data_IF_929112004563
#
_entry.id   IF_929112004563
#
_cell.length_a   1.000
_cell.length_b   1.000
_cell.length_c   1.000
_cell.angle_alpha   90.00
_cell.angle_beta   90.00
_cell.angle_gamma   90.00
#
_symmetry.space_group_name_H-M   'P 1'
#
loop_
_entity.id
_entity.type
_entity.pdbx_description
1 polymer ?
#
# COMPACT_ATOMS: atom_id res chain seq x y z
N UNK A 1 -22.99 31.17 -13.47
CA UNK A 1 -21.18 30.48 -13.78
C UNK A 1 -20.24 31.27 -12.23
N UNK A 2 -19.79 30.06 -11.87
CA UNK A 2 -18.94 29.87 -10.78
C UNK A 2 -17.77 30.64 -10.79
N UNK A 3 -17.05 31.12 -10.06
CA UNK A 3 -15.50 32.02 -10.70
C UNK A 3 -14.60 30.68 -10.43
N UNK A 4 -13.71 30.29 -11.53
CA UNK A 4 -12.75 29.20 -11.47
C UNK A 4 -11.87 29.89 -10.40
N UNK A 5 -11.97 29.17 -9.31
CA UNK A 5 -10.76 29.26 -8.63
C UNK A 5 -9.58 28.75 -8.45
N UNK A 6 -8.69 29.25 -9.49
CA UNK A 6 -6.96 28.22 -9.51
C UNK A 6 -6.82 28.27 -8.40
N UNK A 7 -6.43 26.89 -7.76
CA UNK A 7 -6.05 26.61 -7.01
C UNK A 7 -4.58 26.47 -7.19
N UNK A 8 -3.38 27.22 -6.60
CA UNK A 8 -1.78 26.61 -6.60
C UNK A 8 -1.86 25.36 -5.28
N UNK A 9 -1.82 24.00 -5.90
CA UNK A 9 -1.40 23.09 -5.02
C UNK A 9 0.29 22.64 -5.36
N UNK A 10 0.87 22.83 -4.54
CA UNK A 10 2.30 22.49 -4.35
C UNK A 10 2.53 21.09 -4.26
N UNK A 11 1.55 20.07 -4.79
CA UNK A 11 1.92 18.93 -4.68
C UNK A 11 1.71 18.31 -5.58
N UNK A 12 2.43 17.04 -5.95
CA UNK A 12 2.31 15.90 -7.16
C UNK A 12 0.84 15.31 -7.24
N UNK A 13 -0.30 15.15 -8.40
CA UNK A 13 -0.35 14.53 -8.40
C UNK A 13 -0.80 13.23 -9.13
N UNK A 14 -1.37 12.28 -8.96
CA UNK A 14 -0.75 11.17 -9.44
C UNK A 14 -2.48 10.16 -10.01
N UNK A 15 -2.60 9.41 -10.73
CA UNK A 15 -3.04 8.75 -11.41
C UNK A 15 -3.32 7.17 -11.19
N UNK A 16 -4.29 6.09 -10.67
CA UNK A 16 -3.54 4.74 -10.66
C UNK A 16 -3.88 4.35 -12.14
N UNK A 17 -2.99 3.17 -12.32
CA UNK A 17 -2.64 2.78 -13.95
C UNK A 17 -2.48 1.61 -13.66
N UNK A 18 -2.56 0.70 -14.45
CA UNK A 18 -2.34 -1.11 -14.91
C UNK A 18 -0.90 -0.89 -15.52
N UNK A 19 -0.41 -2.34 -15.88
CA UNK A 19 0.30 -2.29 -16.95
C UNK A 19 -0.74 -2.05 -18.70
N UNK A 20 -1.73 -2.77 -18.51
CA UNK A 20 -2.40 -3.30 -20.51
C UNK A 20 -2.81 -1.33 -20.46
N UNK A 21 -3.14 -0.50 -19.16
CA UNK A 21 -3.67 0.81 -19.71
C UNK A 21 -2.69 2.38 -19.65
N UNK A 22 -1.38 1.56 -18.86
CA UNK A 22 -0.67 2.74 -18.79
C UNK A 22 -0.45 3.80 -19.87
N UNK A 23 -0.20 3.18 -20.89
CA UNK A 23 -0.15 4.05 -22.50
C UNK A 23 -1.14 4.91 -22.90
N UNK A 24 -2.18 4.10 -23.41
CA UNK A 24 -3.58 5.26 -22.81
C UNK A 24 -3.70 6.45 -22.09
N UNK A 25 -3.36 5.85 -20.87
CA UNK A 25 -3.34 7.18 -19.70
C UNK A 25 -2.52 8.10 -19.68
N UNK A 26 -0.83 7.66 -20.10
CA UNK A 26 -0.11 8.62 -20.39
C UNK A 26 -0.23 9.22 -21.84
N UNK A 27 -0.97 9.11 -22.58
CA UNK A 27 -1.45 10.10 -23.60
C UNK A 27 -2.53 10.39 -23.69
N UNK A 28 -3.78 10.27 -22.86
CA UNK A 28 -4.31 11.12 -22.67
C UNK A 28 -4.28 11.95 -21.48
N UNK A 29 -3.74 12.40 -20.28
CA UNK A 29 -2.96 12.51 -19.75
C UNK A 29 -1.64 12.77 -19.49
N UNK A 30 -1.03 14.15 -18.38
CA UNK A 30 0.62 14.47 -18.25
C UNK A 30 0.61 14.59 -17.00
N UNK A 31 0.21 13.22 -16.26
CA UNK A 31 0.20 13.34 -14.67
C UNK A 31 2.06 13.27 -14.20
N UNK A 32 1.72 13.75 -12.90
CA UNK A 32 3.06 14.43 -12.40
C UNK A 32 3.52 12.76 -11.71
N UNK A 33 3.25 12.16 -11.20
CA UNK A 33 3.26 10.50 -10.62
C UNK A 33 2.23 9.14 -11.50
N UNK A 34 1.81 8.13 -11.16
CA UNK A 34 1.98 7.20 -11.53
C UNK A 34 1.74 6.29 -10.35
N UNK A 35 0.54 5.71 -9.94
CA UNK A 35 0.37 4.80 -9.36
C UNK A 35 0.14 3.12 -10.33
N UNK A 36 1.03 2.30 -9.52
CA UNK A 36 1.04 0.42 -10.53
C UNK A 36 0.01 0.28 -9.17
N UNK A 37 -1.43 0.00 -9.33
CA UNK A 37 -2.36 -0.55 -8.91
C UNK A 37 -2.20 -2.14 -8.85
N UNK A 38 -1.53 -2.68 -7.99
CA UNK A 38 -0.95 -4.42 -8.60
C UNK A 38 -2.10 -5.17 -8.12
N UNK A 39 -2.22 -6.24 -8.62
CA UNK A 39 -2.70 -7.33 -8.88
C UNK A 39 -1.96 -8.60 -8.18
N UNK A 40 -2.06 -9.48 -7.52
CA UNK A 40 -0.65 -10.93 -7.76
C UNK A 40 -0.52 -11.10 -9.04
N UNK A 41 -1.55 -11.23 -9.97
CA UNK A 41 -1.20 -11.56 -11.22
C UNK A 41 -0.13 -10.64 -12.32
N UNK A 42 -0.31 -9.55 -11.71
CA UNK A 42 0.71 -8.26 -12.32
C UNK A 42 2.36 -8.86 -11.98
N UNK A 43 2.88 -9.60 -11.07
CA UNK A 43 3.84 -9.80 -10.18
C UNK A 43 4.18 -10.91 -11.30
N UNK A 44 3.74 -11.65 -12.05
CA UNK A 44 4.16 -12.65 -13.20
C UNK A 44 4.44 -12.25 -14.64
N UNK A 45 4.14 -10.90 -14.78
CA UNK A 45 4.24 -10.29 -15.74
C UNK A 45 5.28 -9.48 -16.16
N UNK A 46 6.14 -9.59 -17.66
CA UNK A 46 7.63 -8.94 -17.79
C UNK A 46 7.01 -7.43 -18.15
N UNK A 47 7.58 -7.21 -17.22
CA UNK A 47 7.26 -5.33 -17.24
C UNK A 47 7.77 -4.48 -18.69
N UNK A 48 8.64 -4.73 -19.17
CA UNK A 48 9.30 -4.68 -20.52
C UNK A 48 8.16 -4.84 -21.64
N UNK A 49 7.56 -5.50 -21.53
CA UNK A 49 6.15 -5.83 -22.16
C UNK A 49 5.54 -4.89 -22.96
N UNK A 50 5.16 -4.31 -21.54
CA UNK A 50 3.74 -2.80 -21.36
C UNK A 50 4.92 -1.84 -21.42
N UNK A 51 6.06 -1.34 -20.60
CA UNK A 51 6.70 0.00 -20.36
C UNK A 51 8.44 -0.41 -21.83
N UNK A 52 7.72 0.25 -22.87
CA UNK A 52 8.24 0.22 -24.38
C UNK A 52 9.40 1.45 -24.28
N UNK A 53 9.27 2.01 -23.79
CA UNK A 53 9.79 3.49 -23.50
C UNK A 53 10.20 3.83 -21.91
N UNK A 54 10.86 4.94 -21.74
CA UNK A 54 11.36 5.42 -20.40
C UNK A 54 10.21 6.86 -20.26
N UNK A 55 9.63 6.67 -18.86
CA UNK A 55 8.83 7.64 -18.97
C UNK A 55 9.18 8.75 -17.86
N UNK A 56 8.93 10.29 -17.87
CA UNK A 56 9.20 11.52 -17.35
C UNK A 56 8.50 11.68 -16.11
N UNK A 57 7.51 11.58 -16.00
CA UNK A 57 6.14 11.25 -14.39
C UNK A 57 7.56 10.60 -13.69
N UNK A 58 7.10 10.61 -12.20
CA UNK A 58 7.39 9.51 -11.34
C UNK A 58 6.36 8.01 -11.12
N UNK A 59 7.07 7.37 -10.17
CA UNK A 59 5.96 6.11 -9.97
C UNK A 59 6.10 5.64 -8.45
N UNK A 60 4.97 5.07 -8.28
CA UNK A 60 4.46 4.03 -6.58
C UNK A 60 4.69 3.06 -6.86
N UNK A 61 4.16 1.91 -6.26
CA UNK A 61 3.19 0.57 -6.37
C UNK A 61 2.18 0.57 -4.97
N UNK A 62 1.32 0.37 -5.51
CA UNK A 62 0.50 -0.54 -4.37
C UNK A 62 0.47 -1.71 -4.41
N UNK A 63 0.83 -2.47 -3.56
CA UNK A 63 0.87 -3.85 -3.79
C UNK A 63 -0.16 -4.85 -3.25
N UNK A 64 -0.14 -5.71 -4.03
CA UNK A 64 -0.91 -6.96 -3.60
C UNK A 64 -1.61 -6.73 -2.45
N UNK A 65 -2.95 -6.52 -1.84
CA UNK A 65 -3.65 -7.38 -0.87
C UNK A 65 -3.92 -8.77 -0.50
N UNK A 66 -4.21 -9.12 -1.71
CA UNK A 66 -4.42 -11.10 -2.05
C UNK A 66 -3.56 -11.65 -2.79
N UNK A 67 -3.27 -12.60 -3.03
CA UNK A 67 -2.58 -13.65 -3.63
C UNK A 67 -3.24 -14.88 -4.69
N UNK A 68 -2.44 -15.70 -4.76
CA UNK A 68 -2.53 -16.77 -4.99
C UNK A 68 -3.30 -17.60 -3.75
N UNK A 69 -4.37 -18.71 -3.82
CA UNK A 69 -4.33 -19.46 -2.95
C UNK A 69 -5.52 -18.81 -2.07
N UNK A 70 -5.87 -17.59 -2.22
CA UNK A 70 -6.90 -16.54 -1.12
C UNK A 70 -5.80 -16.21 0.02
N UNK A 71 -4.42 -15.85 -0.12
CA UNK A 71 -3.58 -15.21 0.75
C UNK A 71 -3.43 -14.22 1.03
N UNK A 72 -4.31 -13.75 1.76
CA UNK A 72 -4.17 -12.19 2.26
C UNK A 72 -2.93 -11.85 2.83
N UNK A 73 -1.89 -10.94 2.38
CA UNK A 73 -1.20 -10.35 2.79
C UNK A 73 -0.82 -9.74 4.29
N UNK A 74 -0.71 -10.44 5.26
CA UNK A 74 0.04 -10.14 6.42
C UNK A 74 1.44 -10.29 6.99
N UNK A 75 1.76 -9.07 7.50
CA UNK A 75 2.94 -8.96 7.86
C UNK A 75 3.15 -9.05 9.73
N UNK A 76 1.72 -9.00 9.82
CA UNK A 76 2.05 -8.97 11.34
C UNK A 76 1.13 -9.94 12.33
N UNK A 77 0.92 -11.38 11.34
CA UNK A 77 0.43 -12.20 12.32
C UNK A 77 1.29 -13.11 13.33
N UNK A 78 0.90 -13.62 14.52
CA UNK A 78 1.80 -13.86 14.78
C UNK A 78 1.97 -16.21 14.55
N UNK A 79 1.07 -16.42 13.45
CA UNK A 79 1.44 -17.36 12.41
C UNK A 79 3.30 -17.35 12.08
N UNK A 80 3.82 -17.63 12.47
CA UNK A 80 5.47 -17.39 11.48
C UNK A 80 5.28 -17.71 10.01
N UNK A 81 4.61 -18.86 9.89
CA UNK A 81 4.53 -19.73 8.77
C UNK A 81 3.31 -19.23 7.58
N UNK A 82 2.39 -17.82 8.00
CA UNK A 82 1.56 -17.59 7.01
C UNK A 82 2.76 -16.14 7.50
N UNK A 83 3.17 -15.99 8.05
CA UNK A 83 4.11 -14.48 8.17
C UNK A 83 5.48 -14.79 6.98
N UNK A 84 6.11 -15.37 7.23
CA UNK A 84 6.57 -15.47 6.29
C UNK A 84 6.31 -15.92 4.77
N UNK A 85 5.35 -17.04 4.25
CA UNK A 85 4.73 -16.78 3.11
C UNK A 85 4.17 -15.40 2.34
N UNK A 86 3.33 -14.24 3.59
CA UNK A 86 3.63 -13.07 3.07
C UNK A 86 4.66 -12.21 3.17
N UNK A 87 6.11 -12.37 3.13
CA UNK A 87 7.44 -11.89 3.18
C UNK A 87 7.90 -12.20 2.09
N UNK A 88 7.58 -13.72 1.68
CA UNK A 88 8.18 -14.02 0.22
C UNK A 88 7.47 -13.77 -1.11
N UNK A 89 5.59 -12.79 -0.43
CA UNK A 89 4.67 -12.44 -1.46
C UNK A 89 5.72 -11.01 -1.69
N UNK A 90 5.79 -10.17 -0.88
CA UNK A 90 6.51 -8.65 -0.40
C UNK A 90 8.00 -8.87 -0.88
N UNK A 91 8.51 -9.79 -0.76
CA UNK A 91 9.47 -9.83 -1.95
C UNK A 91 9.43 -9.83 -3.21
N UNK A 92 8.72 -10.44 -3.98
CA UNK A 92 8.34 -9.92 -5.27
C UNK A 92 7.76 -8.85 -5.75
N UNK A 93 7.11 -8.55 -4.30
CA UNK A 93 6.66 -7.06 -5.27
C UNK A 93 7.62 -6.23 -5.26
N UNK A 94 8.99 -6.24 -4.30
CA UNK A 94 10.10 -5.80 -4.16
C UNK A 94 10.74 -5.47 -5.70
N UNK A 95 11.26 -6.71 -5.86
CA UNK A 95 11.30 -7.30 -6.86
C UNK A 95 10.73 -6.85 -8.75
N UNK A 96 9.83 -6.59 -8.33
CA UNK A 96 8.84 -5.95 -9.58
C UNK A 96 9.41 -4.59 -9.67
N UNK A 97 9.12 -4.00 -8.17
CA UNK A 97 8.84 -2.42 -8.30
C UNK A 97 10.35 -2.35 -8.66
N UNK A 98 11.02 -2.70 -8.63
CA UNK A 98 13.04 -2.39 -9.10
C UNK A 98 13.00 -2.15 -10.10
N UNK A 99 12.24 -3.77 -10.73
CA UNK A 99 12.45 -3.61 -12.48
C UNK A 99 11.17 -2.71 -13.16
N UNK A 100 10.41 -2.02 -12.65
CA UNK A 100 9.93 -1.37 -13.21
C UNK A 100 10.26 0.39 -13.21
N UNK A 101 11.54 0.64 -11.68
CA UNK A 101 12.32 2.08 -11.89
C UNK A 101 12.70 1.90 -12.88
N UNK A 102 13.15 0.73 -13.70
CA UNK A 102 14.22 1.01 -14.97
C UNK A 102 13.44 1.96 -15.95
N UNK A 103 12.20 1.85 -15.99
CA UNK A 103 11.71 2.99 -16.64
C UNK A 103 11.38 4.10 -16.64
N UNK A 104 11.51 4.30 -15.10
CA UNK A 104 11.12 6.00 -14.50
C UNK A 104 12.17 6.54 -13.52
N UNK A 105 13.48 7.21 -15.01
CA UNK A 105 14.55 7.53 -14.10
C UNK A 105 14.27 8.95 -13.08
N UNK A 106 13.56 9.38 -13.41
CA UNK A 106 13.22 10.51 -12.40
C UNK A 106 12.85 9.71 -11.08
N UNK A 107 12.35 8.89 -10.84
CA UNK A 107 12.12 8.58 -9.19
C UNK A 107 13.42 7.63 -8.65
N UNK A 108 13.85 8.45 -7.56
CA UNK A 108 15.21 7.63 -6.81
C UNK A 108 15.20 6.56 -6.22
N UNK A 109 14.02 6.74 -5.15
CA UNK A 109 13.64 5.55 -4.54
C UNK A 109 12.18 5.02 -4.87
N UNK A 110 11.80 4.24 -5.35
CA UNK A 110 10.34 3.81 -5.14
C UNK A 110 9.57 3.40 -4.21
N UNK A 111 8.44 3.82 -3.71
CA UNK A 111 7.51 3.40 -2.85
C UNK A 111 6.06 2.79 -2.89
N UNK A 112 6.20 1.74 -2.02
CA UNK A 112 5.27 0.36 -1.94
C UNK A 112 4.47 0.81 -1.07
N UNK A 113 3.20 1.32 -1.50
CA UNK A 113 1.86 1.65 -0.64
C UNK A 113 1.24 -0.03 -0.09
N UNK A 114 1.50 -0.24 1.17
CA UNK A 114 1.08 -1.52 1.98
C UNK A 114 0.30 -1.57 2.72
N UNK A 115 -0.98 -2.27 2.56
CA UNK A 115 -1.83 -3.15 4.01
C UNK A 115 -0.61 -3.72 4.47
N UNK A 116 -0.93 -3.65 5.97
CA UNK A 116 0.30 -4.30 6.70
C UNK A 116 -0.07 -5.72 7.10
N UNK A 117 -1.15 -5.92 6.97
CA UNK A 117 -2.38 -7.14 7.47
C UNK A 117 -2.79 -6.59 9.06
N UNK A 118 -2.77 -7.50 10.15
CA UNK A 118 -3.30 -7.23 11.15
C UNK A 118 -4.99 -7.95 11.13
N UNK A 119 -4.94 -8.82 10.78
CA UNK A 119 -6.54 -9.48 10.44
C UNK A 119 -7.22 -10.41 11.77
N UNK A 120 -7.71 -10.33 12.31
CA UNK A 120 -8.54 -11.23 13.17
C UNK A 120 -10.53 -11.63 12.62
N UNK A 121 -10.93 -12.68 12.77
CA UNK A 121 -11.35 -13.57 12.46
C UNK A 121 -13.17 -13.01 13.06
N UNK A 122 -13.12 -13.01 14.55
CA UNK A 122 -13.91 -13.46 15.59
C UNK A 122 -14.57 -12.09 16.12
N UNK A 123 -13.49 -10.99 15.99
CA UNK A 123 -13.46 -9.89 16.80
C UNK A 123 -12.80 -8.76 16.55
N UNK A 124 -12.05 -7.34 17.12
CA UNK A 124 -11.46 -6.74 17.04
C UNK A 124 -10.49 -7.03 17.69
N UNK A 125 -9.32 -7.00 17.68
CA UNK A 125 -7.88 -7.42 19.20
C UNK A 125 -8.09 -6.09 20.38
N UNK A 126 -7.46 -6.23 21.32
CA UNK A 126 -7.21 -5.53 22.46
C UNK A 126 -6.05 -4.65 22.05
N UNK A 127 -5.79 -4.00 22.90
CA UNK A 127 -4.39 -2.81 22.74
C UNK A 127 -3.01 -4.23 23.20
N UNK A 128 -3.01 -4.76 23.59
CA UNK A 128 -2.03 -5.80 23.94
C UNK A 128 -1.97 -6.66 22.60
N UNK A 129 -2.45 -7.12 22.14
CA UNK A 129 -2.94 -8.24 21.18
C UNK A 129 -2.33 -7.48 19.88
N UNK A 130 -2.79 -6.18 19.80
CA UNK A 130 -2.03 -5.29 18.64
C UNK A 130 -1.27 -4.63 18.87
N UNK A 131 -0.57 -4.40 19.73
CA UNK A 131 1.15 -4.26 20.40
C UNK A 131 1.77 -5.28 19.55
N UNK A 132 1.77 -6.68 19.96
CA UNK A 132 2.33 -7.78 19.66
C UNK A 132 2.19 -7.86 17.77
N UNK A 133 1.30 -7.58 17.53
CA UNK A 133 1.22 -7.63 15.98
C UNK A 133 2.26 -6.14 15.48
N UNK A 134 2.23 -4.87 15.78
CA UNK A 134 3.11 -4.11 15.50
C UNK A 134 4.46 -4.48 15.96
N UNK A 135 4.70 -4.81 16.93
CA UNK A 135 6.20 -5.38 16.80
C UNK A 135 6.61 -6.46 16.00
N UNK A 136 5.61 -7.42 15.59
CA UNK A 136 5.58 -8.64 14.30
C UNK A 136 5.71 -7.47 13.35
N UNK A 137 5.38 -7.24 12.88
CA UNK A 137 5.63 -5.66 12.05
C UNK A 137 6.88 -5.05 11.28
N UNK A 138 7.37 -4.54 12.61
CA UNK A 138 8.77 -4.20 12.84
C UNK A 138 9.57 -5.13 12.39
N UNK A 139 9.78 -6.53 13.09
CA UNK A 139 10.49 -7.14 12.83
C UNK A 139 10.66 -7.76 11.35
N UNK A 140 9.26 -8.11 10.80
CA UNK A 140 9.22 -8.00 9.10
C UNK A 140 9.53 -7.06 8.44
N UNK A 141 9.69 -5.71 8.43
CA UNK A 141 10.06 -4.33 7.80
C UNK A 141 11.57 -4.35 8.08
N UNK A 142 11.84 -4.79 9.03
CA UNK A 142 13.35 -5.38 9.29
C UNK A 142 14.26 -5.83 7.99
N UNK A 143 13.56 -7.26 7.26
CA UNK A 143 13.91 -7.73 6.60
C UNK A 143 14.22 -7.29 5.08
N UNK A 144 13.76 -6.39 5.12
CA UNK A 144 13.38 -5.23 3.78
C UNK A 144 14.73 -3.95 3.50
N UNK A 145 15.23 -3.93 4.90
CA UNK A 145 15.72 -2.35 5.16
C UNK A 145 17.04 -2.72 4.17
N UNK A 146 17.55 -3.58 3.26
CA UNK A 146 18.74 -3.18 2.24
C UNK A 146 18.11 -3.30 1.02
N UNK A 147 16.80 -3.44 0.66
CA UNK A 147 16.65 -2.66 -0.70
C UNK A 147 16.33 -1.44 -0.88
N UNK A 148 16.47 -0.52 -2.17
CA UNK A 148 16.47 0.34 -2.22
C UNK A 148 15.13 0.83 -2.53
N UNK A 149 14.31 0.47 -1.54
CA UNK A 149 12.70 0.89 -1.73
C UNK A 149 12.29 1.71 -0.33
N UNK A 150 11.12 2.26 -0.48
CA UNK A 150 10.19 2.57 0.48
C UNK A 150 9.16 1.99 1.16
N UNK A 151 8.82 1.46 1.92
CA UNK A 151 7.29 1.31 2.62
C UNK A 151 6.17 1.84 3.25
N UNK A 152 5.14 2.51 2.50
CA UNK A 152 4.13 3.46 2.94
C UNK A 152 2.87 2.73 3.55
N UNK A 153 2.86 2.33 4.91
CA UNK A 153 1.91 1.82 5.11
C UNK A 153 0.34 2.13 4.85
N UNK A 154 -0.34 1.58 4.63
CA UNK A 154 -1.83 2.58 4.17
C UNK A 154 -2.87 2.43 5.50
N UNK A 155 -3.57 3.79 5.69
CA UNK A 155 -4.64 3.57 7.09
C UNK A 155 -5.57 2.24 6.09
N UNK A 156 -6.42 1.80 7.02
CA UNK A 156 -7.20 0.47 7.11
C UNK A 156 -8.85 1.24 7.18
N UNK A 157 -9.60 0.26 6.56
CA UNK A 157 -11.00 0.54 6.90
C UNK A 157 -11.17 -0.98 7.72
N UNK A 158 -12.37 -0.99 8.95
CA UNK A 158 -12.49 -1.57 9.31
C UNK A 158 -12.82 -2.84 9.37
N UNK A 159 -13.24 -3.10 8.52
CA UNK A 159 -14.06 -4.31 7.54
C UNK A 159 -13.16 -4.59 6.18
N UNK A 160 -12.41 -5.04 5.88
CA UNK A 160 -11.54 -4.76 4.45
C UNK A 160 -12.53 -6.20 3.41
N UNK A 161 -12.62 -5.53 2.23
CA UNK A 161 -13.50 -6.28 1.34
C UNK A 161 -13.43 -7.65 1.24
N UNK A 162 -12.08 -8.11 1.22
CA UNK A 162 -11.77 -9.49 1.03
C UNK A 162 -12.64 -10.51 1.38
N UNK A 163 -12.66 -11.23 0.98
CA UNK A 163 -13.90 -12.67 1.51
C UNK A 163 -15.38 -11.72 2.58
N UNK A 164 -15.81 -10.86 1.61
CA UNK A 164 -17.48 -10.24 1.88
C UNK A 164 -17.42 -9.51 3.12
N UNK A 165 -15.97 -8.98 3.62
CA UNK A 165 -15.61 -8.28 4.87
C UNK A 165 -15.61 -9.45 5.72
N UNK A 166 -15.54 -9.93 6.09
CA UNK A 166 -15.43 -11.07 6.99
C UNK A 166 -14.23 -11.47 7.86
N UNK A 167 -13.57 -10.19 8.13
CA UNK A 167 -12.20 -10.48 8.15
C UNK A 167 -12.42 -9.41 9.50
N UNK A 168 -11.75 -8.86 10.46
CA UNK A 168 -12.06 -7.57 11.77
C UNK A 168 -10.49 -7.12 11.43
N UNK A 169 -10.21 -5.98 10.59
CA UNK A 169 -9.05 -4.90 10.38
C UNK A 169 -8.40 -4.50 11.66
N UNK A 170 -7.34 -4.52 12.39
CA UNK A 170 -6.74 -4.33 13.79
C UNK A 170 -5.84 -3.03 13.74
N UNK A 171 -5.07 -3.20 12.75
CA UNK A 171 -3.93 -2.17 12.48
C UNK A 171 -4.06 -1.05 11.96
N UNK A 172 -3.54 -0.16 12.05
CA UNK A 172 -3.75 1.42 10.34
C UNK A 172 -4.97 1.98 10.86
N UNK A 173 -5.42 1.82 11.80
CA UNK A 173 -7.33 2.46 11.75
C UNK A 173 -7.19 3.07 12.77
N UNK A 174 -6.46 2.92 13.81
CA UNK A 174 -6.94 4.02 14.98
C UNK A 174 -5.45 4.88 14.43
N UNK A 175 -6.15 6.34 14.23
CA UNK A 175 -4.76 7.67 14.20
C UNK A 175 -3.77 7.53 15.22
N UNK A 176 -3.96 7.63 16.17
CA UNK A 176 -3.43 7.72 17.52
C UNK A 176 -1.95 6.50 17.42
N UNK A 177 -2.13 5.37 17.52
CA UNK A 177 -1.58 4.11 17.18
C UNK A 177 -0.44 4.31 15.90
N UNK A 178 -1.33 5.18 14.50
CA UNK A 178 -0.86 5.02 12.86
C UNK A 178 0.18 6.01 13.58
N UNK A 179 0.05 6.82 14.26
CA UNK A 179 0.82 8.49 14.66
C UNK A 179 2.45 7.39 15.41
N UNK A 180 2.02 7.17 16.39
CA UNK A 180 3.13 6.08 17.30
C UNK A 180 3.63 5.79 16.87
N UNK A 181 3.34 4.53 15.51
CA UNK A 181 3.88 3.46 14.75
C UNK A 181 4.63 4.02 13.72
N UNK A 182 4.44 5.64 13.35
CA UNK A 182 4.79 6.58 11.85
C UNK A 182 6.24 6.76 12.60
N UNK A 183 5.86 7.87 13.56
CA UNK A 183 6.98 8.30 14.03
C UNK A 183 8.49 7.57 14.83
N UNK A 184 7.91 6.48 15.81
CA UNK A 184 8.94 5.58 16.40
C UNK A 184 9.77 5.01 15.08
N UNK A 185 9.30 4.84 13.65
CA UNK A 185 9.54 4.30 12.47
C UNK A 185 10.28 4.82 11.63
N UNK A 186 10.25 6.07 12.30
CA UNK A 186 10.18 7.37 10.87
C UNK A 186 9.84 7.08 9.22
N UNK A 187 8.32 6.20 9.30
CA UNK A 187 7.63 6.15 7.92
C UNK A 187 6.59 7.24 7.45
N UNK A 188 6.13 7.05 6.30
CA UNK A 188 5.14 7.97 5.67
C UNK A 188 4.16 6.92 5.92
N UNK A 189 2.84 7.61 5.66
CA UNK A 189 1.73 7.12 6.15
C UNK A 189 0.70 7.61 4.58
N UNK A 190 0.32 6.43 3.99
CA UNK A 190 -0.44 6.59 2.57
C UNK A 190 -1.91 6.85 3.21
N UNK A 191 -2.51 7.99 3.44
CA UNK A 191 -3.69 8.36 4.09
C UNK A 191 -4.99 8.35 2.78
N UNK A 192 -5.97 7.08 3.42
CA UNK A 192 -7.17 6.66 2.46
C UNK A 192 -8.21 7.36 3.11
N UNK A 193 -8.65 8.35 2.43
CA UNK A 193 -9.61 9.12 3.20
C UNK A 193 -10.77 8.75 3.25
N UNK A 194 -11.50 7.64 2.18
CA UNK A 194 -12.44 6.36 2.31
C UNK A 194 -12.38 5.64 3.49
N UNK A 195 -11.00 5.04 3.42
CA UNK A 195 -11.02 4.05 4.58
C UNK A 195 -10.95 4.80 6.11
N UNK A 196 -11.02 6.21 5.98
CA UNK A 196 -10.85 7.13 7.11
C UNK A 196 -11.94 7.28 7.42
N UNK A 197 -13.16 7.66 6.74
CA UNK A 197 -14.23 7.90 6.68
C UNK A 197 -14.81 6.66 7.25
N UNK A 198 -14.89 5.08 6.75
CA UNK A 198 -15.06 3.95 7.11
C UNK A 198 -15.17 3.77 8.94
N UNK A 199 -13.74 4.35 9.44
CA UNK A 199 -13.61 4.31 10.40
C UNK A 199 -14.13 5.04 11.40
N UNK A 200 -14.15 5.98 10.55
CA UNK A 200 -15.07 6.89 12.25
C UNK A 200 -16.49 6.89 11.87
N UNK A 201 -17.20 6.57 10.83
CA UNK A 201 -18.48 6.04 10.81
C UNK A 201 -18.81 4.66 11.82
N UNK A 202 -17.91 3.21 11.38
CA UNK A 202 -17.48 2.55 12.00
C UNK A 202 -17.82 2.66 13.92
N UNK A 203 -16.75 3.62 14.30
CA UNK A 203 -16.68 3.80 15.61
C UNK A 203 -17.07 4.73 16.10
N UNK A 204 -17.80 5.95 15.28
CA UNK A 204 -18.54 6.74 16.00
C UNK A 204 -17.37 7.90 16.46
N UNK A 205 -15.72 8.15 15.82
CA UNK A 205 -15.18 8.83 15.89
C UNK A 205 -15.45 10.45 15.19
N UNK A 206 -15.15 11.67 15.73
CA UNK A 206 -14.86 12.41 14.91
C UNK A 206 -13.86 12.80 13.66
N UNK A 207 -13.99 13.35 12.57
CA UNK A 207 -13.65 13.31 11.47
C UNK A 207 -12.31 14.39 11.38
#
# INVERSE_FOLDING_TARGET
VYPKKTYDFNRKWAIPIRYHDINNMLEATTPEMVEFHMSYNDLNLNPEQYLIKKHTCEFIVHAPELFENDHLLDLCTNDDTYRNKSLDHLRRVVDVTLNIKNFFPNTEIPKIILNCGGFSRDHFLSINERDSLYSNLEVSLEKFKSFPVEFIPQNMAPFPWHFGGQRFQNLFINAEEIIKFCNENKMQICHDISHSHLACNYFKWDH
#
